data_IF_382422291854
#
_entry.id   IF_382422291854
#
_cell.length_a   1.000
_cell.length_b   1.000
_cell.length_c   1.000
_cell.angle_alpha   90.00
_cell.angle_beta   90.00
_cell.angle_gamma   90.00
#
_symmetry.space_group_name_H-M   'P 1'
#
loop_
_entity.id
_entity.type
_entity.pdbx_description
1 polymer ?
#
# COMPACT_ATOMS: atom_id res chain seq x y z
N UNK A 1 -56.17 18.27 9.76
CA UNK A 1 -54.63 18.84 10.80
C UNK A 1 -53.57 17.41 11.06
N UNK A 2 -54.53 16.44 11.37
CA UNK A 2 -53.54 15.04 11.56
C UNK A 2 -52.35 14.73 10.86
N UNK A 3 -52.62 14.81 9.26
CA UNK A 3 -51.21 14.32 8.30
C UNK A 3 -50.46 14.87 7.95
N UNK A 4 -51.13 16.53 8.27
CA UNK A 4 -49.24 17.45 8.19
C UNK A 4 -48.20 17.36 9.03
N UNK A 5 -48.28 16.98 9.80
CA UNK A 5 -47.39 16.68 10.93
C UNK A 5 -46.66 15.15 10.71
N UNK A 6 -46.71 14.52 9.79
CA UNK A 6 -45.83 13.09 9.63
C UNK A 6 -45.56 12.89 8.47
N UNK A 7 -45.84 14.44 7.79
CA UNK A 7 -44.99 14.66 6.40
C UNK A 7 -43.83 15.57 6.84
N UNK A 8 -43.65 16.00 8.08
CA UNK A 8 -42.64 17.12 8.12
C UNK A 8 -41.78 16.19 9.02
N UNK A 9 -42.01 15.41 9.53
CA UNK A 9 -40.80 14.30 10.24
C UNK A 9 -40.55 12.83 9.24
N UNK A 10 -40.41 13.13 8.55
CA UNK A 10 -40.32 12.26 7.45
C UNK A 10 -38.83 13.10 6.42
N UNK A 11 -38.83 14.41 6.74
CA UNK A 11 -37.86 15.13 5.77
C UNK A 11 -36.74 15.59 6.72
N UNK A 12 -36.94 15.53 7.92
CA UNK A 12 -35.33 15.23 8.83
C UNK A 12 -34.48 14.07 9.04
N UNK A 13 -35.23 12.86 8.04
CA UNK A 13 -34.20 11.59 8.00
C UNK A 13 -33.69 11.76 6.48
N UNK A 14 -33.80 12.39 5.83
CA UNK A 14 -32.81 12.81 4.54
C UNK A 14 -31.50 13.38 4.62
N UNK A 15 -30.84 14.06 5.87
CA UNK A 15 -29.69 14.91 5.87
C UNK A 15 -29.04 14.06 7.15
N UNK A 16 -29.10 12.49 7.18
CA UNK A 16 -27.92 11.72 8.34
C UNK A 16 -27.21 11.13 6.77
N UNK A 17 -26.19 11.78 5.96
CA UNK A 17 -24.95 11.82 5.35
C UNK A 17 -24.10 10.56 6.29
N UNK A 18 -24.20 9.51 6.25
CA UNK A 18 -23.06 8.98 7.28
C UNK A 18 -21.91 9.94 7.53
N UNK A 19 -21.55 10.26 8.63
CA UNK A 19 -21.02 11.06 9.22
C UNK A 19 -19.74 10.76 8.67
N UNK A 20 -19.21 9.22 9.03
CA UNK A 20 -17.90 9.18 8.59
C UNK A 20 -17.21 9.67 7.18
N UNK A 21 -18.30 9.61 5.91
CA UNK A 21 -17.92 10.32 4.81
C UNK A 21 -17.72 11.40 4.82
N UNK A 22 -18.66 12.78 5.39
CA UNK A 22 -17.93 13.60 5.65
C UNK A 22 -17.02 14.24 6.39
N UNK A 23 -16.43 13.59 7.57
CA UNK A 23 -15.06 12.75 8.61
C UNK A 23 -13.83 13.16 7.56
N UNK A 24 -14.23 12.16 6.53
CA UNK A 24 -13.07 11.22 5.49
C UNK A 24 -12.82 12.78 4.20
N UNK A 25 -13.83 13.16 4.32
CA UNK A 25 -13.86 14.72 3.25
C UNK A 25 -13.25 15.69 3.76
N UNK A 26 -13.52 15.93 5.23
CA UNK A 26 -13.10 17.00 5.77
C UNK A 26 -11.44 17.41 6.19
N UNK A 27 -11.03 15.26 6.66
CA UNK A 27 -9.58 15.30 6.52
C UNK A 27 -9.03 15.67 5.30
N UNK A 28 -9.54 15.12 4.06
CA UNK A 28 -8.66 15.01 3.08
C UNK A 28 -8.44 16.58 2.63
N UNK A 29 -9.74 17.38 2.47
CA UNK A 29 -9.60 18.71 2.56
C UNK A 29 -8.47 19.46 3.37
N UNK A 30 -8.38 19.04 4.48
CA UNK A 30 -6.96 19.93 5.30
C UNK A 30 -6.04 19.63 4.83
N UNK A 31 -5.73 18.10 4.31
CA UNK A 31 -4.64 17.44 4.22
C UNK A 31 -3.71 17.76 3.17
N UNK A 32 -4.67 19.08 2.14
CA UNK A 32 -4.10 19.36 1.08
C UNK A 32 -3.47 20.59 1.11
N UNK A 33 -3.80 21.39 2.42
CA UNK A 33 -3.09 22.32 2.71
C UNK A 33 -1.87 22.11 3.82
N UNK A 34 -2.19 20.74 4.60
CA UNK A 34 -1.50 20.74 5.99
C UNK A 34 -0.98 19.03 5.77
N UNK A 35 -0.18 19.08 6.16
CA UNK A 35 0.83 17.21 5.87
C UNK A 35 -0.13 16.54 7.37
N UNK A 36 -0.75 17.47 8.77
CA UNK A 36 -1.28 16.67 9.54
C UNK A 36 -2.90 16.83 9.99
N UNK A 37 -3.50 15.86 9.92
CA UNK A 37 -4.76 16.12 10.55
C UNK A 37 -5.15 15.36 11.75
N UNK A 38 -5.88 16.46 12.42
CA UNK A 38 -6.39 15.61 13.88
C UNK A 38 -7.66 16.05 13.97
N UNK A 39 -8.42 14.78 14.14
CA UNK A 39 -10.40 15.23 14.45
C UNK A 39 -9.90 15.42 15.80
N UNK A 40 -10.70 16.53 15.73
CA UNK A 40 -10.98 17.05 17.56
C UNK A 40 -12.15 15.99 18.34
N UNK A 41 -12.60 15.12 17.79
CA UNK A 41 -13.41 14.39 18.66
C UNK A 41 -12.67 12.76 18.52
N UNK A 42 -11.31 12.44 17.62
CA UNK A 42 -10.63 11.31 17.65
C UNK A 42 -10.44 11.07 19.32
N UNK A 43 -10.35 9.59 19.68
CA UNK A 43 -10.04 9.30 20.79
C UNK A 43 -8.79 8.91 21.21
N UNK A 44 -7.69 9.55 20.45
CA UNK A 44 -6.21 9.49 20.58
C UNK A 44 -6.12 10.64 19.88
N UNK A 45 -6.88 11.83 19.85
CA UNK A 45 -6.34 12.69 20.26
C UNK A 45 -5.41 13.87 21.09
N UNK A 46 -6.06 13.60 22.18
CA UNK A 46 -5.12 13.84 23.29
C UNK A 46 -3.72 13.25 23.17
N UNK A 47 -3.34 11.80 22.69
CA UNK A 47 -1.89 11.64 22.43
C UNK A 47 -1.24 12.19 21.12
N UNK A 48 -1.43 12.91 20.61
CA UNK A 48 -0.91 13.20 19.50
C UNK A 48 -0.80 14.93 19.63
N UNK A 49 0.37 15.15 18.95
CA UNK A 49 0.91 16.70 18.92
C UNK A 49 1.13 17.06 17.23
N UNK A 50 -0.01 17.70 17.11
CA UNK A 50 0.15 18.06 15.41
C UNK A 50 1.47 18.44 14.74
N UNK A 51 1.52 19.51 15.93
CA UNK A 51 2.72 20.60 15.63
C UNK A 51 4.26 20.02 15.62
N UNK A 52 4.37 18.85 16.71
CA UNK A 52 5.52 18.25 16.95
C UNK A 52 5.59 17.11 15.79
N UNK A 53 4.64 16.55 14.90
CA UNK A 53 4.64 15.74 14.10
C UNK A 53 5.04 16.84 12.51
N UNK A 54 4.47 17.47 13.00
CA UNK A 54 4.21 18.02 11.81
C UNK A 54 5.72 18.62 11.58
N UNK A 55 6.37 19.54 12.52
CA UNK A 55 8.55 19.66 12.81
C UNK A 55 8.72 18.43 12.24
N UNK A 56 8.75 17.18 12.97
CA UNK A 56 9.05 15.75 12.51
C UNK A 56 8.82 15.54 10.86
N UNK A 57 8.03 15.71 10.24
CA UNK A 57 7.73 15.36 9.12
C UNK A 57 9.21 16.15 8.19
N UNK A 58 9.13 17.73 8.45
CA UNK A 58 10.12 18.10 7.84
C UNK A 58 11.65 18.07 8.10
N UNK A 59 11.75 17.96 9.57
CA UNK A 59 13.27 17.36 9.61
C UNK A 59 13.58 15.93 9.49
N UNK A 60 12.62 15.02 9.08
CA UNK A 60 13.20 13.74 8.25
C UNK A 60 13.31 13.34 7.22
N UNK A 61 12.80 14.88 6.39
CA UNK A 61 12.57 14.93 4.84
C UNK A 61 11.66 13.92 4.46
N UNK A 62 10.32 13.45 5.55
CA UNK A 62 9.33 12.42 4.87
C UNK A 62 8.72 13.01 3.65
N UNK A 63 8.21 14.19 3.70
CA UNK A 63 7.29 14.38 2.42
C UNK A 63 7.50 14.50 1.10
N UNK A 64 6.83 13.74 0.36
CA UNK A 64 5.17 13.86 0.84
C UNK A 64 4.37 13.03 1.64
N UNK A 65 4.20 13.33 3.07
CA UNK A 65 3.65 12.90 3.50
C UNK A 65 2.35 13.18 4.42
N UNK A 66 1.01 12.21 4.64
CA UNK A 66 0.03 12.82 5.10
C UNK A 66 -0.11 11.88 6.28
N UNK A 67 -0.77 12.97 7.47
CA UNK A 67 -1.34 12.30 8.88
C UNK A 67 -2.52 12.15 9.02
N UNK A 68 -3.14 11.63 9.12
CA UNK A 68 -5.00 11.90 9.55
C UNK A 68 -5.35 10.88 10.81
N UNK A 69 -5.68 11.65 11.83
CA UNK A 69 -6.37 10.90 13.28
C UNK A 69 -7.51 10.89 13.56
N UNK A 70 -8.27 10.11 13.05
CA UNK A 70 -10.04 10.30 12.83
C UNK A 70 -10.45 9.43 14.02
N UNK A 71 -12.03 9.64 14.44
CA UNK A 71 -12.41 8.97 15.57
C UNK A 71 -12.46 7.59 14.95
N UNK A 72 -13.38 7.09 15.52
CA UNK A 72 -13.86 4.94 14.93
C UNK A 72 -15.12 5.67 14.30
N UNK A 73 -15.85 6.76 14.80
CA UNK A 73 -17.44 6.73 13.75
C UNK A 73 -16.55 7.28 12.40
N UNK A 74 -15.77 7.98 12.05
CA UNK A 74 -15.09 7.66 10.43
C UNK A 74 -14.41 6.86 10.03
N UNK A 75 -14.89 5.84 10.68
CA UNK A 75 -14.46 4.85 9.74
C UNK A 75 -15.51 4.23 8.76
N UNK A 76 -15.10 4.31 6.82
CA UNK A 76 -16.16 3.83 6.32
C UNK A 76 -15.62 2.04 6.09
N UNK A 77 -16.37 1.63 6.28
CA UNK A 77 -16.33 0.28 5.88
C UNK A 77 -15.44 -0.75 6.85
N UNK A 78 -14.11 -0.71 6.73
CA UNK A 78 -12.48 -1.18 7.51
C UNK A 78 -11.58 0.63 7.35
N UNK A 79 -10.80 0.41 8.71
CA UNK A 79 -9.54 1.12 8.31
C UNK A 79 -8.52 1.62 6.87
N UNK A 80 -8.71 0.66 6.47
CA UNK A 80 -8.12 -0.02 5.06
C UNK A 80 -8.81 0.69 3.79
N UNK A 81 -10.01 0.58 3.69
CA UNK A 81 -10.59 1.27 2.90
C UNK A 81 -11.06 2.77 2.68
N UNK A 82 -10.86 2.99 4.34
CA UNK A 82 -11.11 4.93 4.73
C UNK A 82 -9.95 5.25 4.40
N UNK A 83 -8.17 4.75 4.64
CA UNK A 83 -7.54 5.28 3.70
C UNK A 83 -7.35 5.13 2.46
N UNK A 84 -7.79 4.37 1.81
CA UNK A 84 -8.06 4.25 0.30
C UNK A 84 -8.80 5.66 -0.12
N UNK A 85 -9.82 5.58 0.47
CA UNK A 85 -11.07 6.77 0.29
C UNK A 85 -9.99 8.14 0.78
N UNK A 86 -9.20 8.39 1.61
CA UNK A 86 -8.77 9.40 2.16
C UNK A 86 -7.60 9.97 0.94
N UNK A 87 -6.89 9.13 0.38
CA UNK A 87 -6.19 8.98 -0.59
C UNK A 87 -6.76 9.61 -1.94
N UNK A 88 -7.69 9.11 -2.40
CA UNK A 88 -8.44 9.29 -3.13
C UNK A 88 -9.01 10.58 -3.57
N UNK A 89 -9.36 10.92 -2.25
CA UNK A 89 -10.11 12.41 -1.75
C UNK A 89 -9.18 13.74 -1.97
N UNK A 90 -7.46 12.76 -1.44
CA UNK A 90 -6.73 14.38 -1.36
C UNK A 90 -6.01 14.35 -2.90
N UNK A 91 -6.06 13.31 -3.18
CA UNK A 91 -6.13 13.52 -5.10
C UNK A 91 -4.37 13.71 -5.06
N UNK A 92 -3.29 13.43 -3.95
CA UNK A 92 -1.94 13.55 -4.06
C UNK A 92 -1.06 11.89 -4.29
N UNK A 93 0.18 12.04 -4.80
CA UNK A 93 0.56 10.73 -4.45
C UNK A 93 1.71 11.20 -3.16
N UNK A 94 2.30 10.30 -2.56
CA UNK A 94 3.31 10.40 -0.96
C UNK A 94 2.47 9.15 -0.09
N UNK A 95 3.11 9.29 1.10
CA UNK A 95 2.94 8.47 1.94
C UNK A 95 1.74 8.93 3.21
N UNK A 96 0.76 8.22 3.48
CA UNK A 96 -0.21 8.28 3.95
C UNK A 96 -0.45 7.51 5.36
N UNK A 97 -0.63 8.18 6.11
CA UNK A 97 -0.98 7.65 8.14
C UNK A 97 -2.26 7.70 8.45
N UNK A 98 -2.84 6.65 8.96
CA UNK A 98 -4.59 6.81 9.39
C UNK A 98 -4.28 6.24 10.52
N UNK A 99 -4.25 6.96 11.35
CA UNK A 99 -5.27 6.47 13.04
C UNK A 99 -6.56 6.49 13.01
N UNK A 100 -7.61 5.17 13.15
CA UNK A 100 -8.67 5.35 12.85
C UNK A 100 -9.44 4.52 14.59
N UNK A 101 -10.02 5.54 15.60
CA UNK A 101 -9.97 4.51 16.69
C UNK A 101 -9.00 4.09 17.32
N UNK A 102 -8.87 2.67 17.08
CA UNK A 102 -7.78 2.25 17.79
C UNK A 102 -7.06 1.57 16.70
N UNK A 103 -7.41 1.47 15.32
CA UNK A 103 -6.28 1.19 14.12
C UNK A 103 -5.86 2.01 13.76
N UNK A 104 -4.45 1.36 13.27
CA UNK A 104 -3.72 2.30 12.60
C UNK A 104 -3.44 1.27 11.14
N UNK A 105 -3.38 2.38 10.09
CA UNK A 105 -2.94 1.69 8.77
C UNK A 105 -2.34 2.89 7.78
N UNK A 106 -1.65 2.25 7.16
CA UNK A 106 -0.10 3.11 6.42
C UNK A 106 -0.41 2.78 4.66
N UNK A 107 0.25 3.45 3.93
CA UNK A 107 0.31 3.69 2.08
C UNK A 107 0.94 4.06 2.10
N UNK A 108 1.98 3.80 0.64
CA UNK A 108 2.63 4.38 -0.10
C UNK A 108 3.15 4.11 -1.58
N UNK A 109 3.42 5.08 -2.08
CA UNK A 109 3.58 4.69 -3.50
C UNK A 109 5.14 4.47 -3.93
N UNK A 110 6.05 4.82 -2.36
CA UNK A 110 7.72 4.13 -2.73
C UNK A 110 8.37 3.05 -1.78
N UNK A 111 7.93 3.03 -1.05
CA UNK A 111 7.71 1.87 -0.47
C UNK A 111 6.79 0.83 0.44
N UNK A 112 7.17 0.04 1.43
CA UNK A 112 5.89 -1.05 1.96
C UNK A 112 5.56 -0.21 2.87
N UNK A 113 5.06 0.73 3.02
CA UNK A 113 4.34 1.78 4.07
C UNK A 113 3.59 0.90 4.90
N UNK A 114 2.57 -0.19 4.68
CA UNK A 114 2.28 -1.47 5.71
C UNK A 114 3.04 -1.87 6.73
N UNK A 115 4.49 -2.18 6.29
CA UNK A 115 5.01 -3.05 6.93
C UNK A 115 5.70 -2.26 7.74
N UNK A 116 6.09 -1.23 7.32
CA UNK A 116 6.65 -0.09 8.18
C UNK A 116 5.44 0.34 9.71
N UNK A 117 4.37 0.74 9.14
CA UNK A 117 3.61 1.05 9.79
C UNK A 117 3.14 -0.18 11.03
N UNK A 118 3.25 -1.28 10.37
CA UNK A 118 2.88 -2.43 11.55
C UNK A 118 4.24 -2.67 12.57
N UNK A 119 5.07 -2.21 12.15
CA UNK A 119 6.32 -2.33 13.08
C UNK A 119 6.43 -1.04 13.94
N UNK A 120 6.39 0.02 13.60
CA UNK A 120 5.96 0.94 14.04
C UNK A 120 4.99 0.71 15.52
N UNK A 121 3.85 0.43 14.73
CA UNK A 121 2.69 0.08 16.21
C UNK A 121 3.07 -1.06 16.99
N UNK A 122 3.42 -2.57 16.39
CA UNK A 122 3.94 -3.56 17.37
C UNK A 122 5.23 -2.32 18.51
N UNK A 123 6.62 -1.74 17.86
CA UNK A 123 7.21 -1.03 18.83
C UNK A 123 6.46 -0.38 19.96
N UNK A 124 5.65 0.44 19.49
CA UNK A 124 5.19 1.64 20.26
C UNK A 124 3.33 1.21 20.10
N UNK A 125 2.57 -0.15 20.98
CA UNK A 125 1.56 -0.37 20.82
C UNK A 125 0.33 0.33 21.56
N UNK A 126 0.59 1.55 22.62
CA UNK A 126 0.44 2.28 23.96
C UNK A 126 0.55 3.38 23.94
N UNK A 127 1.44 3.57 22.49
CA UNK A 127 1.72 5.38 22.12
C UNK A 127 1.64 5.66 20.74
N UNK A 128 0.38 6.48 20.53
CA UNK A 128 0.47 6.61 18.94
C UNK A 128 1.42 7.66 18.38
N UNK A 129 1.91 8.44 19.35
CA UNK A 129 2.87 9.56 19.30
C UNK A 129 4.19 8.87 18.96
N UNK A 130 4.74 8.43 19.39
CA UNK A 130 5.82 7.59 19.13
C UNK A 130 5.49 6.67 18.33
N UNK A 131 4.65 5.25 17.81
CA UNK A 131 4.27 5.44 16.93
C UNK A 131 4.52 6.00 15.13
N UNK A 132 3.58 7.16 14.91
CA UNK A 132 3.91 8.13 14.18
C UNK A 132 5.37 8.49 14.22
N UNK A 133 6.11 8.66 14.69
CA UNK A 133 7.43 9.43 14.94
C UNK A 133 8.16 8.59 13.90
N UNK A 134 8.11 7.05 14.62
CA UNK A 134 8.83 5.70 14.48
C UNK A 134 8.22 5.85 12.79
N UNK A 135 7.05 5.67 12.27
CA UNK A 135 6.49 5.92 11.22
C UNK A 135 7.50 6.80 10.18
N UNK A 136 7.45 7.91 10.54
CA UNK A 136 7.89 9.45 9.75
C UNK A 136 9.45 8.92 9.80
N UNK A 137 9.99 8.75 10.76
CA UNK A 137 11.44 8.45 10.34
C UNK A 137 12.02 6.90 9.59
N UNK A 138 10.80 6.55 9.40
CA UNK A 138 11.11 4.93 8.32
C UNK A 138 10.97 5.72 7.06
N UNK A 139 10.01 6.70 6.67
CA UNK A 139 9.24 7.33 5.51
C UNK A 139 10.60 8.45 5.00
N UNK A 140 11.40 9.22 5.83
CA UNK A 140 12.40 10.09 5.69
C UNK A 140 13.27 9.01 5.44
N UNK A 141 14.44 7.75 6.30
CA UNK A 141 15.09 7.37 5.03
C UNK A 141 14.61 6.46 3.98
N UNK A 142 13.50 5.84 4.00
CA UNK A 142 13.35 5.42 2.59
C UNK A 142 13.42 6.29 1.32
N UNK A 143 12.70 7.39 1.81
CA UNK A 143 13.02 9.04 0.82
C UNK A 143 14.44 9.19 0.44
N UNK A 144 15.48 9.48 1.38
CA UNK A 144 17.05 9.37 1.23
C UNK A 144 17.51 8.35 0.41
N UNK A 145 17.04 7.25 0.63
CA UNK A 145 17.50 5.87 -0.19
C UNK A 145 17.15 6.22 -1.53
N UNK A 146 16.15 6.68 -1.82
CA UNK A 146 15.28 6.78 -3.17
C UNK A 146 15.87 7.96 -4.09
N UNK A 147 16.44 9.07 -3.54
CA UNK A 147 17.47 10.20 -3.46
C UNK A 147 18.84 10.31 -3.37
N UNK A 148 19.32 8.93 -3.06
CA UNK A 148 20.79 8.70 -3.26
C UNK A 148 21.56 7.98 -4.14
N UNK A 149 20.15 7.82 -5.30
CA UNK A 149 20.94 7.15 -6.42
C UNK A 149 21.96 7.63 -7.16
N UNK A 150 22.62 8.52 -6.84
CA UNK A 150 23.50 9.28 -7.65
C UNK A 150 24.87 9.22 -6.52
N UNK A 151 26.47 8.67 -7.18
CA UNK A 151 27.42 8.46 -6.24
C UNK A 151 27.87 8.18 -4.91
N UNK A 152 28.57 6.52 -5.26
CA UNK A 152 29.57 6.33 -4.83
C UNK A 152 30.15 6.09 -3.13
N UNK A 153 30.40 4.55 -2.61
CA UNK A 153 31.07 4.38 -1.50
C UNK A 153 31.19 4.71 -0.36
N UNK A 154 29.94 4.11 0.50
CA UNK A 154 29.83 4.19 1.93
C UNK A 154 29.00 4.07 2.71
N UNK A 155 28.40 2.95 2.93
CA UNK A 155 27.18 2.95 3.83
C UNK A 155 27.23 1.53 4.23
N UNK A 156 28.07 0.68 4.63
CA UNK A 156 28.12 -1.14 5.52
C UNK A 156 27.43 -0.74 6.86
N UNK A 157 26.10 -0.04 6.32
CA UNK A 157 25.24 -0.15 7.48
C UNK A 157 23.96 -0.23 6.91
N UNK A 158 23.14 -1.38 6.63
CA UNK A 158 21.61 -1.14 6.36
C UNK A 158 21.24 -2.55 6.13
N UNK A 159 22.02 -3.80 5.88
CA UNK A 159 21.40 -4.85 5.53
C UNK A 159 20.70 -5.34 6.39
N UNK A 160 19.41 -5.64 5.99
CA UNK A 160 18.26 -5.91 6.68
C UNK A 160 16.90 -5.53 5.93
N UNK A 161 16.60 -3.97 5.04
CA UNK A 161 15.29 -3.86 4.07
C UNK A 161 15.98 -3.50 2.49
N UNK A 162 16.36 -4.26 1.85
CA UNK A 162 16.80 -4.38 0.84
C UNK A 162 16.63 -5.86 -0.34
N UNK A 163 14.63 -5.88 0.07
CA UNK A 163 14.52 -6.61 -0.89
C UNK A 163 13.33 -6.43 -1.10
N UNK A 164 12.67 -5.50 -2.22
CA UNK A 164 11.20 -5.48 -2.94
C UNK A 164 11.25 -4.44 -3.90
N UNK A 165 11.99 -3.28 -3.52
CA UNK A 165 12.41 -2.13 -4.63
C UNK A 165 12.81 -1.72 -5.91
N UNK A 166 12.22 -2.63 -6.68
CA UNK A 166 12.63 -2.44 -8.38
C UNK A 166 12.21 -3.44 -9.15
N UNK A 167 10.72 -3.48 -9.66
CA UNK A 167 10.33 -2.44 -10.96
C UNK A 167 9.29 -2.41 -10.70
N UNK A 168 7.95 -1.43 -10.64
CA UNK A 168 6.94 -1.02 -10.64
C UNK A 168 6.56 0.18 -12.26
N UNK A 169 7.70 1.03 -12.55
CA UNK A 169 7.95 2.23 -12.82
C UNK A 169 7.72 1.98 -14.17
N UNK A 170 7.57 0.90 -15.01
CA UNK A 170 8.30 1.28 -16.75
C UNK A 170 6.84 -0.04 -17.77
N UNK A 171 5.66 -0.17 -17.72
CA UNK A 171 5.27 -0.21 -18.67
C UNK A 171 3.48 0.57 -18.91
N UNK A 172 3.29 1.38 -18.69
CA UNK A 172 1.73 2.23 -19.03
C UNK A 172 1.63 2.44 -20.55
N UNK A 173 2.48 1.74 -21.46
CA UNK A 173 1.94 2.68 -22.84
C UNK A 173 1.71 1.76 -24.17
N UNK A 174 2.18 0.38 -23.90
CA UNK A 174 2.41 -0.27 -24.98
C UNK A 174 1.05 -1.56 -25.37
N UNK A 175 0.06 -1.58 -24.02
CA UNK A 175 -0.57 -2.62 -24.51
C UNK A 175 -1.98 -2.26 -25.53
N UNK A 176 -2.09 -1.24 -26.41
CA UNK A 176 -3.11 -1.07 -26.69
C UNK A 176 -2.69 -1.13 -28.48
N UNK A 177 -1.76 -1.71 -28.93
CA UNK A 177 -1.95 -1.80 -30.45
C UNK A 177 -1.72 -3.61 -31.04
N UNK A 178 -1.90 -4.29 -30.23
CA UNK A 178 -1.79 -5.56 -30.71
C UNK A 178 -3.36 -6.44 -30.48
N UNK A 179 -4.51 -5.90 -31.05
CA UNK A 179 -5.86 -6.49 -31.27
C UNK A 179 -6.20 -5.96 -32.51
N UNK A 180 -5.17 -5.84 -33.57
CA UNK A 180 -5.81 -6.41 -35.01
C UNK A 180 -4.86 -6.73 -36.07
N UNK A 181 -4.36 -8.00 -36.09
CA UNK A 181 -4.17 -8.40 -37.12
C UNK A 181 -4.20 -10.14 -37.17
N UNK A 182 -5.47 -10.47 -37.37
CA UNK A 182 -6.05 -11.71 -38.45
C UNK A 182 -5.47 -11.66 -39.23
N UNK A 183 -4.60 -12.62 -40.35
CA UNK A 183 -4.45 -12.40 -41.58
C UNK A 183 -2.93 -12.57 -41.86
N UNK A 184 -2.63 -13.64 -42.05
CA UNK A 184 -1.11 -13.65 -43.08
C UNK A 184 -0.29 -15.28 -42.69
N UNK A 185 0.16 -16.26 -43.36
CA UNK A 185 0.92 -17.12 -42.95
C UNK A 185 2.12 -16.56 -43.54
N UNK A 186 3.23 -17.55 -43.01
CA UNK A 186 4.64 -18.19 -43.61
C UNK A 186 5.67 -17.09 -43.37
N UNK A 187 6.90 -17.66 -42.88
CA UNK A 187 8.06 -17.67 -42.57
C UNK A 187 8.85 -17.85 -41.49
N UNK A 188 9.92 -18.84 -41.41
CA UNK A 188 11.01 -19.12 -40.39
C UNK A 188 12.09 -18.44 -40.69
N UNK A 189 11.70 -17.71 -39.55
CA UNK A 189 13.04 -17.30 -38.54
C UNK A 189 13.17 -16.77 -37.35
N UNK A 190 13.97 -17.82 -36.54
CA UNK A 190 14.79 -17.72 -35.91
C UNK A 190 14.75 -16.52 -34.86
N UNK A 191 13.96 -16.39 -33.55
CA UNK A 191 14.16 -15.96 -32.70
C UNK A 191 13.62 -16.16 -30.88
N UNK A 192 14.85 -17.18 -31.04
CA UNK A 192 15.01 -16.86 -29.32
C UNK A 192 15.88 -15.83 -28.90
N UNK A 193 14.83 -15.30 -28.07
CA UNK A 193 15.19 -14.27 -27.18
C UNK A 193 13.97 -12.85 -27.12
N UNK A 194 13.27 -14.06 -26.63
CA UNK A 194 11.48 -13.11 -25.95
C UNK A 194 10.97 -14.15 -25.16
N UNK A 195 11.30 -14.27 -23.87
CA UNK A 195 10.88 -15.18 -22.67
C UNK A 195 11.52 -14.54 -21.48
N UNK A 196 12.58 -13.55 -21.26
CA UNK A 196 13.33 -13.34 -19.73
C UNK A 196 12.58 -11.75 -19.41
N UNK A 197 11.07 -11.98 -19.82
CA UNK A 197 10.26 -10.65 -19.02
C UNK A 197 8.41 -11.15 -18.78
N UNK A 198 8.47 -12.19 -19.49
CA UNK A 198 6.27 -13.01 -19.20
C UNK A 198 6.71 -13.53 -18.09
N UNK A 199 7.59 -13.97 -17.28
CA UNK A 199 7.47 -14.62 -16.22
C UNK A 199 7.33 -14.25 -14.85
N UNK A 200 8.85 -13.22 -14.73
CA UNK A 200 8.41 -12.12 -14.14
C UNK A 200 7.02 -11.45 -13.62
N UNK A 201 6.76 -10.37 -15.33
CA UNK A 201 4.99 -10.30 -15.56
C UNK A 201 4.40 -11.32 -14.66
N UNK A 202 4.14 -12.21 -14.71
CA UNK A 202 3.12 -13.50 -14.45
C UNK A 202 3.26 -13.39 -12.85
N UNK A 203 4.24 -13.74 -12.61
CA UNK A 203 4.64 -13.78 -11.22
C UNK A 203 3.67 -12.32 -10.38
N UNK A 204 4.38 -11.23 -10.63
CA UNK A 204 4.23 -10.37 -10.16
C UNK A 204 2.80 -9.84 -10.10
N UNK A 205 2.21 -10.02 -11.70
CA UNK A 205 0.51 -9.95 -11.66
C UNK A 205 0.01 -10.96 -10.49
N UNK A 206 -0.05 -11.88 -10.57
CA UNK A 206 -0.56 -13.15 -9.39
C UNK A 206 -0.01 -12.71 -7.93
N UNK A 207 0.83 -12.10 -8.01
CA UNK A 207 0.71 -11.69 -6.67
C UNK A 207 0.09 -10.41 -6.11
N UNK A 208 0.10 -9.67 -7.16
CA UNK A 208 -0.65 -8.53 -6.93
C UNK A 208 -2.18 -9.11 -7.36
N UNK A 209 -2.61 -9.97 -7.52
CA UNK A 209 -4.38 -10.38 -7.64
C UNK A 209 -4.79 -11.27 -6.43
N UNK A 210 -3.33 -11.58 -5.60
CA UNK A 210 -3.62 -12.14 -4.84
C UNK A 210 -3.65 -11.41 -3.34
N UNK A 211 -3.09 -10.37 -3.64
CA UNK A 211 -2.79 -9.35 -2.40
C UNK A 211 -4.15 -8.83 -1.87
N UNK A 212 -5.44 -8.57 -2.59
CA UNK A 212 -6.29 -7.78 -2.08
C UNK A 212 -6.74 -9.53 -1.28
N UNK A 213 -7.08 -10.26 -1.72
CA UNK A 213 -7.66 -11.31 -1.10
C UNK A 213 -6.97 -11.76 0.46
N UNK A 214 -5.63 -11.73 0.34
CA UNK A 214 -4.80 -12.01 2.04
C UNK A 214 -4.80 -10.78 2.96
N UNK A 215 -4.74 -9.43 2.01
CA UNK A 215 -4.91 -8.03 3.08
C UNK A 215 -6.06 -8.17 3.46
N UNK A 216 -7.01 -8.11 2.65
CA UNK A 216 -8.44 -8.21 3.59
C UNK A 216 -9.48 -8.78 3.46
N UNK A 217 -8.63 -10.47 2.95
CA UNK A 217 -9.48 -11.47 4.32
C UNK A 217 -9.08 -11.90 5.21
N UNK A 218 -9.21 -12.95 5.96
CA UNK A 218 -8.70 -13.71 7.22
C UNK A 218 -7.87 -14.91 6.56
N UNK A 219 -6.98 -15.10 6.20
CA UNK A 219 -6.64 -16.14 5.50
C UNK A 219 -5.84 -17.09 6.52
N UNK A 220 -5.99 -18.25 5.73
CA UNK A 220 -5.55 -18.90 7.46
C UNK A 220 -3.75 -19.02 7.34
N UNK A 221 -3.10 -19.34 8.34
CA UNK A 221 -1.42 -18.85 8.66
C UNK A 221 -1.17 -19.62 7.55
N UNK A 222 -1.16 -20.51 6.95
CA UNK A 222 -0.61 -21.77 5.93
C UNK A 222 -0.94 -20.68 4.50
N UNK A 223 -2.02 -20.17 4.35
CA UNK A 223 -2.14 -19.31 3.06
C UNK A 223 -1.35 -18.17 3.25
N UNK A 224 -1.14 -17.42 3.96
CA UNK A 224 -0.79 -16.32 4.44
C UNK A 224 1.08 -16.64 3.88
N UNK A 225 1.64 -17.94 4.72
CA UNK A 225 2.62 -18.27 4.49
C UNK A 225 3.30 -18.45 3.24
N UNK A 226 2.08 -19.19 2.26
CA UNK A 226 3.16 -19.35 0.90
C UNK A 226 2.52 -18.10 0.32
N UNK A 227 1.91 -17.05 0.14
CA UNK A 227 1.64 -15.86 -0.29
C UNK A 227 2.96 -14.76 -0.15
N UNK A 228 3.66 -15.02 1.47
CA UNK A 228 4.93 -14.28 1.75
C UNK A 228 5.94 -14.96 1.21
N UNK A 229 5.75 -16.45 0.40
CA UNK A 229 6.86 -17.25 -0.10
C UNK A 229 6.76 -16.78 -1.77
N UNK A 230 6.09 -16.56 -1.90
CA UNK A 230 6.09 -15.93 -3.98
C UNK A 230 6.59 -14.70 -3.29
N UNK A 231 6.25 -14.02 -2.78
CA UNK A 231 6.94 -12.06 -2.33
C UNK A 231 8.56 -12.82 -2.17
N UNK A 232 8.91 -12.78 -1.82
CA UNK A 232 10.41 -13.53 -1.20
C UNK A 232 11.25 -14.23 -2.64
N UNK A 233 10.46 -15.15 -3.35
CA UNK A 233 10.73 -15.60 -4.28
C UNK A 233 10.75 -14.68 -5.59
N UNK A 234 9.86 -13.62 -5.63
CA UNK A 234 9.99 -12.85 -6.49
C UNK A 234 11.20 -11.96 -6.22
N UNK A 235 11.76 -11.38 -5.06
CA UNK A 235 13.02 -10.44 -4.38
C UNK A 235 13.70 -11.15 -4.94
N UNK A 236 13.80 -12.66 -4.75
CA UNK A 236 15.44 -13.44 -4.92
C UNK A 236 15.71 -13.69 -6.67
N UNK A 237 14.65 -13.82 -7.64
CA UNK A 237 14.68 -13.76 -9.13
C UNK A 237 15.22 -12.50 -9.44
N UNK A 238 14.56 -11.10 -8.84
CA UNK A 238 15.11 -9.56 -9.03
C UNK A 238 17.04 -9.58 -8.76
N UNK A 239 17.35 -10.34 -7.20
CA UNK A 239 18.73 -10.29 -7.03
C UNK A 239 19.65 -11.09 -8.17
N UNK A 240 18.91 -12.63 -8.24
CA UNK A 240 19.87 -13.44 -9.56
C UNK A 240 19.71 -12.72 -10.90
N UNK A 241 18.78 -12.20 -11.59
CA UNK A 241 18.73 -11.67 -12.29
C UNK A 241 20.03 -10.12 -12.31
N UNK A 242 20.08 -9.56 -11.54
CA UNK A 242 20.58 -8.18 -11.35
C UNK A 242 21.96 -9.01 -11.01
N UNK A 243 22.36 -10.14 -10.90
CA UNK A 243 23.79 -10.83 -11.21
C UNK A 243 24.12 -11.28 -12.11
N UNK A 244 23.00 -11.72 -13.10
CA UNK A 244 23.47 -12.43 -14.57
C UNK A 244 23.16 -13.80 -14.57
N UNK A 245 22.34 -14.40 -13.51
CA UNK A 245 22.12 -15.47 -12.77
C UNK A 245 21.40 -16.65 -13.45
N UNK A 246 20.41 -16.61 -14.81
CA UNK A 246 19.91 -16.86 -15.41
C UNK A 246 19.00 -17.59 -14.90
N UNK A 247 19.58 -19.39 -14.48
CA UNK A 247 19.01 -20.43 -14.08
C UNK A 247 18.48 -20.21 -12.35
N UNK A 248 19.43 -19.26 -11.93
CA UNK A 248 18.85 -19.16 -10.62
C UNK A 248 17.13 -18.10 -10.49
N UNK A 249 17.26 -17.22 -11.66
CA UNK A 249 16.04 -16.74 -11.71
C UNK A 249 15.02 -17.57 -12.00
N UNK A 250 14.60 -18.57 -12.87
CA UNK A 250 13.96 -19.53 -13.36
C UNK A 250 12.83 -19.79 -12.11
N UNK A 251 14.86 -20.81 -11.32
CA UNK A 251 14.09 -21.29 -10.07
C UNK A 251 13.35 -20.56 -9.23
N UNK A 252 13.76 -19.01 -8.93
CA UNK A 252 13.36 -18.57 -8.30
C UNK A 252 11.40 -18.30 -8.76
N UNK A 253 11.36 -17.90 -9.75
CA UNK A 253 9.99 -17.90 -10.25
C UNK A 253 9.21 -18.80 -10.39
N UNK A 254 9.75 -19.81 -10.61
CA UNK A 254 8.52 -21.16 -10.84
C UNK A 254 8.58 -21.81 -8.96
N UNK A 255 9.20 -21.18 -8.35
CA UNK A 255 8.86 -21.69 -6.82
C UNK A 255 7.67 -20.24 -6.15
N UNK A 256 7.93 -19.50 -6.85
CA UNK A 256 7.04 -18.14 -6.77
C UNK A 256 5.60 -18.65 -7.03
N UNK A 257 5.35 -19.21 -8.23
CA UNK A 257 4.42 -19.73 -9.26
C UNK A 257 4.08 -20.51 -8.46
N UNK A 258 4.55 -21.78 -7.78
CA UNK A 258 4.24 -22.65 -7.27
C UNK A 258 3.10 -21.98 -5.36
N UNK A 259 4.39 -21.19 -5.08
CA UNK A 259 3.77 -20.87 -3.66
C UNK A 259 2.28 -19.61 -4.22
N UNK A 260 2.26 -18.98 -5.02
CA UNK A 260 0.79 -18.49 -5.46
C UNK A 260 -0.12 -19.82 -5.84
N UNK A 261 0.22 -20.60 -6.55
CA UNK A 261 -1.07 -22.15 -6.80
C UNK A 261 -1.75 -22.70 -5.44
N UNK A 262 -0.45 -22.60 -4.58
CA UNK A 262 -0.44 -23.15 -3.02
C UNK A 262 -1.56 -22.42 -2.23
N UNK A 263 -1.36 -21.18 -2.01
CA UNK A 263 -2.03 -19.93 -1.31
C UNK A 263 -3.36 -19.96 -2.30
N UNK A 264 -3.93 -19.78 -3.46
CA UNK A 264 -4.95 -19.79 -4.10
C UNK A 264 -5.65 -21.14 -3.36
N UNK A 265 -5.34 -22.22 -3.41
CA UNK A 265 -5.99 -23.44 -3.46
C UNK A 265 -6.39 -23.48 -1.57
N UNK A 266 -5.84 -22.98 -1.03
CA UNK A 266 -5.91 -22.48 0.62
C UNK A 266 -6.81 -21.81 0.66
N UNK A 267 -6.82 -20.71 -0.09
CA UNK A 267 -7.68 -19.68 -0.05
C UNK A 267 -9.29 -19.92 -0.62
N UNK A 268 -9.13 -21.07 -2.01
CA UNK A 268 -10.37 -20.99 -2.48
C UNK A 268 -11.25 -22.15 -1.84
N UNK A 269 -10.10 -23.46 -0.97
CA UNK A 269 -10.90 -24.29 -0.01
C UNK A 269 -11.93 -23.45 1.48
N UNK A 270 -11.19 -22.74 1.28
CA UNK A 270 -12.15 -21.70 2.34
C UNK A 270 -13.88 -21.09 2.51
N UNK A 271 -14.13 -21.25 0.73
CA UNK A 271 -15.80 -20.63 0.17
C UNK A 271 -16.59 -22.43 0.01
#
# INVERSE_FOLDING_TARGET
>A
MRMIAVLAMLLFLALAAPAGAQSVDAAANALKGDPVYVAPDAELASQVDAQALQARIDSAGAAPLFIAVLPQSAQVDSAGRTLIALREAVGRKGTYALAVGNEFRTLSDGFDAAAAGDAARKAHPDDLEATLETFIDTAGKAQDDAGAGGSSAGALIAIVVLIVVVVGGAFLVLGRRRARREGGADGVSEVGHIEQNDEFVRLGDSIRALELDVTLGDPSPAAKADYDRAVEAYGRANDYNAKGATAAVDEALDEGLAAIASARERLAGRR
#
